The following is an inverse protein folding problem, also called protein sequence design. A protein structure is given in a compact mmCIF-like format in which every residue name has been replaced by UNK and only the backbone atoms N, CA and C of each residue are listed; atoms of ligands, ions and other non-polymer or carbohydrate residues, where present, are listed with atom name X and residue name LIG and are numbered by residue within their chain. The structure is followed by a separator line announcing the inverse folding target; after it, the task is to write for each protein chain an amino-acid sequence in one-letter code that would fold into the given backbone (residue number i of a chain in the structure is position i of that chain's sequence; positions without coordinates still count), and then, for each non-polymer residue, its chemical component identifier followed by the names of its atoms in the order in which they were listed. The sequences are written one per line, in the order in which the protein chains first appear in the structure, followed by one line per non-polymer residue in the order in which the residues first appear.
data_IF_422198823793
#
_entry.id   IF_422198823793
#
_cell.length_a   1.000
_cell.length_b   1.000
_cell.length_c   1.000
_cell.angle_alpha   90.00
_cell.angle_beta   90.00
_cell.angle_gamma   90.00
#
_symmetry.space_group_name_H-M   'P 1'
#
loop_
_entity.id
_entity.type
_entity.pdbx_description
1 polymer ?
#
# COMPACT_ATOMS: atom_id res chain seq x y z
N UNK A 1 -2.84 -31.74 -13.53
CA UNK A 1 -3.16 -31.64 -12.92
C UNK A 1 -4.48 -31.76 -12.41
N UNK A 2 -4.72 -33.15 -11.17
CA UNK A 2 -5.49 -33.83 -10.70
C UNK A 2 -6.46 -32.59 -9.06
N UNK A 3 -7.67 -33.32 -9.42
CA UNK A 3 -8.27 -32.46 -8.28
C UNK A 3 -7.08 -32.69 -6.59
N UNK A 4 -6.83 -34.08 -6.62
CA UNK A 4 -5.57 -33.76 -5.56
C UNK A 4 -4.78 -33.39 -4.96
N UNK A 5 -4.10 -32.26 -6.09
CA UNK A 5 -2.99 -31.73 -6.36
C UNK A 5 -3.46 -30.03 -5.60
N UNK A 6 -4.86 -29.56 -6.47
CA UNK A 6 -5.54 -29.26 -5.69
C UNK A 6 -5.33 -28.61 -4.05
N UNK A 7 -6.37 -29.49 -3.82
CA UNK A 7 -6.48 -29.91 -2.17
C UNK A 7 -5.51 -30.22 -1.45
N UNK A 8 -4.48 -30.81 -1.48
CA UNK A 8 -3.14 -30.63 -1.21
C UNK A 8 -2.71 -29.42 -0.88
N UNK A 9 -2.67 -28.80 -1.91
CA UNK A 9 -1.98 -27.30 -1.68
C UNK A 9 -1.85 -26.37 -0.72
N UNK A 10 -1.30 -26.52 0.89
CA UNK A 10 -1.95 -25.95 1.99
C UNK A 10 -1.48 -24.64 2.03
N UNK A 11 -0.39 -24.34 1.01
CA UNK A 11 0.26 -22.56 0.58
C UNK A 11 -1.12 -22.07 0.08
N UNK A 12 -1.43 -22.61 -0.87
CA UNK A 12 -2.28 -22.03 -1.89
C UNK A 12 -4.16 -21.47 -0.71
N UNK A 13 -3.80 -22.46 -0.45
CA UNK A 13 -5.32 -22.59 0.60
C UNK A 13 -4.77 -21.60 1.83
N UNK A 14 -3.99 -21.32 2.07
CA UNK A 14 -3.57 -20.38 3.44
C UNK A 14 -3.68 -19.12 2.71
N UNK A 15 -3.19 -18.97 1.21
CA UNK A 15 -3.41 -17.45 0.87
C UNK A 15 -4.82 -17.36 0.62
N UNK A 16 -5.43 -18.01 -0.06
CA UNK A 16 -6.99 -17.97 -0.23
C UNK A 16 -7.72 -18.14 0.89
N UNK A 17 -7.84 -18.12 1.91
CA UNK A 17 -8.38 -17.76 3.36
C UNK A 17 -8.23 -16.67 3.70
N UNK A 18 -6.66 -16.27 3.65
CA UNK A 18 -6.79 -14.82 4.41
C UNK A 18 -7.02 -14.28 3.05
N UNK A 19 -7.01 -14.18 2.16
CA UNK A 19 -7.37 -13.01 1.08
C UNK A 19 -9.09 -12.78 1.13
N UNK A 20 -9.74 -14.18 1.56
CA UNK A 20 -11.09 -13.93 1.00
C UNK A 20 -11.81 -13.42 2.37
N UNK A 21 -11.35 -13.59 4.00
CA UNK A 21 -11.20 -13.30 4.76
C UNK A 21 -11.19 -11.65 5.03
N UNK A 22 -10.32 -11.15 4.38
CA UNK A 22 -9.62 -9.74 4.23
C UNK A 22 -10.38 -9.10 3.36
N UNK A 23 -10.46 -9.65 2.42
CA UNK A 23 -11.86 -9.07 1.48
C UNK A 23 -13.26 -8.67 1.80
N UNK A 24 -13.77 -9.76 2.89
CA UNK A 24 -14.88 -9.92 3.47
C UNK A 24 -15.04 -9.02 4.73
N UNK A 25 -14.17 -8.56 5.24
CA UNK A 25 -13.96 -7.81 6.26
C UNK A 25 -14.03 -6.54 5.70
N UNK A 26 -12.99 -5.96 4.80
CA UNK A 26 -13.04 -4.89 3.87
C UNK A 26 -14.60 -4.71 3.52
N UNK A 27 -15.44 -5.75 2.86
CA UNK A 27 -16.72 -5.11 2.84
C UNK A 27 -17.29 -5.53 3.88
N UNK A 28 -17.68 -5.91 5.15
CA UNK A 28 -18.17 -5.62 6.14
C UNK A 28 -17.94 -4.01 6.91
N UNK A 29 -16.69 -3.95 6.42
CA UNK A 29 -16.64 -2.02 6.52
C UNK A 29 -17.07 -1.58 6.17
N UNK A 30 -17.46 -1.70 4.50
CA UNK A 30 -18.07 -0.88 3.95
C UNK A 30 -19.64 -0.99 3.52
N UNK A 31 -20.05 -1.45 4.34
CA UNK A 31 -21.36 -2.04 4.47
C UNK A 31 -22.04 -1.21 5.91
N UNK A 32 -21.20 -1.06 6.84
CA UNK A 32 -20.74 -0.67 8.35
C UNK A 32 -20.93 0.64 8.16
N UNK A 33 -21.14 1.23 6.49
CA UNK A 33 -20.75 2.82 6.35
C UNK A 33 -19.43 3.38 6.82
N UNK A 34 -18.25 2.79 8.01
CA UNK A 34 -17.27 2.93 8.23
C UNK A 34 -16.22 3.70 7.76
N UNK A 35 -16.43 3.16 6.42
CA UNK A 35 -15.91 3.90 5.53
C UNK A 35 -16.19 5.49 4.98
N UNK A 36 -17.19 5.70 4.63
CA UNK A 36 -17.49 6.79 4.82
C UNK A 36 -17.43 7.80 5.60
N UNK A 37 -17.79 7.07 6.67
CA UNK A 37 -17.80 7.92 8.09
C UNK A 37 -16.30 8.46 8.15
N UNK A 38 -15.18 7.73 8.15
CA UNK A 38 -13.59 7.78 8.43
C UNK A 38 -12.99 8.93 7.36
N UNK A 39 -13.42 8.71 5.92
CA UNK A 39 -13.80 9.76 4.77
C UNK A 39 -14.21 11.02 5.44
N UNK A 40 -15.38 11.16 5.83
CA UNK A 40 -15.31 12.45 6.30
C UNK A 40 -15.27 13.21 7.35
N UNK A 41 -14.42 12.22 8.30
CA UNK A 41 -13.48 12.59 9.67
C UNK A 41 -12.47 13.19 8.65
N UNK A 42 -12.15 12.19 7.75
CA UNK A 42 -10.50 13.09 7.36
C UNK A 42 -10.76 14.58 6.41
N UNK A 43 -11.76 13.86 5.31
CA UNK A 43 -12.24 14.98 4.96
C UNK A 43 -12.20 16.44 5.32
N UNK A 44 -13.17 16.32 6.76
CA UNK A 44 -13.28 17.69 7.43
C UNK A 44 -12.11 18.12 8.28
N UNK A 45 -11.11 17.07 8.86
CA UNK A 45 -9.34 17.64 9.02
C UNK A 45 -8.75 18.19 8.07
N UNK A 46 -8.93 17.93 6.68
CA UNK A 46 -7.83 18.09 5.58
C UNK A 46 -8.70 19.16 4.68
N UNK A 47 -10.00 19.55 5.52
CA UNK A 47 -10.90 20.81 4.73
C UNK A 47 -9.95 22.30 5.19
N UNK A 48 -9.29 22.49 3.38
CA UNK A 48 -8.24 24.33 3.10
C UNK A 48 -7.20 23.56 3.01
N UNK A 49 -6.67 22.31 2.90
CA UNK A 49 -5.76 21.97 2.16
C UNK A 49 -5.87 21.37 0.75
N UNK A 50 -5.07 21.84 -0.34
CA UNK A 50 -5.56 21.80 -1.65
C UNK A 50 -5.56 20.10 -2.41
N UNK A 51 -6.31 19.69 -2.91
CA UNK A 51 -6.60 18.32 -3.15
C UNK A 51 -5.44 17.38 -3.40
N UNK A 52 -4.39 18.14 -3.91
CA UNK A 52 -2.65 18.15 -4.61
C UNK A 52 -2.15 17.41 -3.35
N UNK A 53 -2.18 18.56 -2.25
CA UNK A 53 -2.02 17.97 -1.19
C UNK A 53 -1.88 17.20 -0.17
N UNK A 54 -3.62 17.08 -0.19
CA UNK A 54 -4.36 15.27 0.31
C UNK A 54 -3.82 14.55 0.06
N UNK A 55 -3.54 14.69 -1.62
CA UNK A 55 -3.05 13.14 -2.36
C UNK A 55 -1.81 12.89 -2.16
N UNK A 56 -0.64 14.06 -1.86
CA UNK A 56 0.32 13.47 -1.62
C UNK A 56 0.62 13.07 0.13
N UNK A 57 0.04 13.67 0.84
CA UNK A 57 0.14 13.74 1.98
C UNK A 57 -0.39 12.10 2.41
N UNK A 58 -1.63 11.55 1.65
CA UNK A 58 -1.96 10.23 1.96
C UNK A 58 -1.10 9.05 1.14
N UNK A 59 -0.93 9.95 -0.06
CA UNK A 59 0.23 8.73 -0.69
C UNK A 59 1.86 8.19 0.43
N UNK A 60 2.05 9.70 0.81
CA UNK A 60 3.27 9.69 2.15
C UNK A 60 3.27 8.64 3.14
N UNK A 61 2.24 8.67 3.92
CA UNK A 61 1.60 8.62 5.04
C UNK A 61 1.45 7.08 4.66
N UNK A 62 0.64 5.78 3.40
CA UNK A 62 0.40 5.06 2.98
C UNK A 62 1.74 4.24 2.92
N UNK A 63 3.04 5.08 2.43
CA UNK A 63 4.25 4.46 2.27
C UNK A 63 4.89 4.56 3.06
N UNK A 64 4.98 5.24 4.30
CA UNK A 64 5.38 4.85 5.47
C UNK A 64 4.79 4.11 6.48
N UNK A 65 3.55 3.80 6.70
CA UNK A 65 3.24 3.03 7.02
C UNK A 65 3.59 1.30 6.62
N UNK A 66 4.29 1.34 5.79
CA UNK A 66 4.62 -0.05 5.53
C UNK A 66 5.72 -0.64 6.27
N UNK A 67 6.34 0.33 7.22
CA UNK A 67 7.34 -0.43 8.34
C UNK A 67 6.72 -0.87 9.61
N UNK A 68 5.30 -0.83 9.25
CA UNK A 68 4.92 -1.68 10.75
C UNK A 68 4.02 -3.04 9.89
N UNK A 69 4.51 -3.21 8.70
CA UNK A 69 3.76 -4.53 8.21
C UNK A 69 4.86 -5.65 7.30
N UNK A 70 5.03 -6.44 8.05
CA UNK A 70 6.06 -7.48 8.04
C UNK A 70 5.20 -8.56 6.93
N UNK A 71 4.33 -8.20 5.89
CA UNK A 71 3.82 -8.70 4.72
C UNK A 71 3.24 -7.77 3.43
N UNK A 72 3.93 -7.55 2.33
CA UNK A 72 3.16 -6.79 1.41
C UNK A 72 1.68 -7.21 1.01
N UNK A 73 1.07 -8.34 1.68
CA UNK A 73 -0.27 -8.75 0.99
C UNK A 73 -1.35 -8.19 2.26
N UNK A 74 -0.59 -8.23 3.51
CA UNK A 74 -1.42 -7.96 4.65
C UNK A 74 -1.82 -6.19 4.44
N UNK A 75 -0.39 -5.81 4.80
CA UNK A 75 -0.45 -4.38 3.95
C UNK A 75 -1.25 -3.81 3.25
N UNK A 76 -1.19 -4.84 1.63
CA UNK A 76 -2.52 -3.98 0.78
C UNK A 76 -3.46 -4.35 1.08
N UNK A 77 -4.02 -5.17 1.62
CA UNK A 77 -5.29 -5.48 1.53
C UNK A 77 -5.72 -5.02 3.45
N UNK A 78 -4.91 -4.42 4.20
CA UNK A 78 -5.74 -3.96 4.97
C UNK A 78 -5.36 -2.38 4.45
N UNK A 79 -4.34 -1.76 3.95
CA UNK A 79 -4.68 -0.38 3.54
C UNK A 79 -5.06 0.16 2.53
N UNK A 80 -4.52 -0.76 1.06
CA UNK A 80 -5.68 0.00 -0.03
C UNK A 80 -6.29 0.54 0.02
N UNK A 81 -7.43 -0.43 0.39
CA UNK A 81 -8.87 0.05 0.91
C UNK A 81 -9.27 1.11 1.43
N UNK A 82 -8.59 1.66 2.69
CA UNK A 82 -8.76 2.94 3.39
C UNK A 82 -8.32 4.09 2.30
N UNK A 83 -7.17 4.20 1.86
CA UNK A 83 -6.57 4.82 1.38
C UNK A 83 -7.51 5.48 0.38
N UNK A 84 -8.12 4.23 -0.67
CA UNK A 84 -8.97 4.29 -1.64
C UNK A 84 -10.57 5.30 -1.39
N UNK A 85 -10.60 4.62 0.07
CA UNK A 85 -12.11 5.41 0.56
C UNK A 85 -11.96 7.02 0.81
N UNK A 86 -10.53 7.11 1.11
CA UNK A 86 -10.18 8.57 1.81
C UNK A 86 -10.14 9.37 0.62
N UNK A 87 -9.43 9.01 -0.63
CA UNK A 87 -9.62 9.64 -1.74
C UNK A 87 -11.06 9.70 -2.55
N UNK A 88 -12.00 8.57 -2.44
CA UNK A 88 -13.40 8.34 -2.64
C UNK A 88 -14.38 9.55 -2.07
N UNK A 89 -14.20 9.83 -1.12
CA UNK A 89 -14.71 11.12 0.34
C UNK A 89 -14.53 12.58 -0.56
N UNK A 90 -12.98 12.43 -1.16
CA UNK A 90 -12.86 13.75 -1.77
C UNK A 90 -12.74 13.92 -3.68
N UNK A 91 -14.16 14.68 -4.25
CA UNK A 91 -14.22 14.35 -5.54
C UNK A 91 -12.94 15.04 -6.53
N UNK A 92 -12.28 16.30 -5.86
CA UNK A 92 -11.24 16.53 -6.52
C UNK A 92 -10.13 15.72 -6.34
N UNK A 93 -9.83 15.10 -5.66
CA UNK A 93 -8.44 14.01 -6.05
C UNK A 93 -8.96 13.24 -7.48
N UNK A 94 -7.83 13.12 -8.59
CA UNK A 94 -7.83 12.30 -9.62
C UNK A 94 -7.81 10.62 -9.36
N UNK A 95 -8.86 10.24 -9.15
CA UNK A 95 -9.24 8.43 -8.52
C UNK A 95 -8.05 7.38 -8.93
N UNK A 96 -8.10 7.76 -10.36
CA UNK A 96 -7.20 7.25 -11.08
C UNK A 96 -5.72 7.16 -11.07
N UNK A 97 -5.41 8.82 -10.90
CA UNK A 97 -4.10 8.82 -10.82
C UNK A 97 -3.66 8.22 -9.08
N UNK A 98 -4.59 8.41 -8.42
CA UNK A 98 -4.42 7.68 -6.97
C UNK A 98 -4.30 6.60 -6.82
N UNK A 99 -5.38 5.67 -7.78
CA UNK A 99 -5.22 4.32 -7.51
C UNK A 99 -3.48 3.87 -8.44
N UNK A 100 -2.71 4.45 -9.33
CA UNK A 100 -2.34 3.96 -9.80
C UNK A 100 -0.35 4.11 -8.85
N UNK A 101 -0.92 5.53 -8.24
CA UNK A 101 0.34 5.86 -7.34
C UNK A 101 0.20 5.04 -5.89
N UNK A 102 -0.97 4.46 -5.54
CA UNK A 102 -1.03 3.55 -4.37
C UNK A 102 -0.46 1.85 -4.84
N UNK A 103 -0.45 1.78 -5.99
CA UNK A 103 -0.14 0.99 -6.73
C UNK A 103 1.03 0.28 -6.58
N UNK A 104 1.76 2.05 -7.17
CA UNK A 104 3.40 1.66 -7.39
C UNK A 104 3.98 1.85 -5.94
N UNK A 105 3.60 2.67 -5.09
CA UNK A 105 4.02 2.77 -3.96
C UNK A 105 4.19 1.45 -3.14
N UNK A 106 2.85 0.80 -3.05
CA UNK A 106 2.80 -1.29 -2.84
C UNK A 106 4.17 -1.91 -2.95
N UNK A 107 4.46 -1.56 -4.35
CA UNK A 107 6.33 -2.12 -4.86
C UNK A 107 6.69 -1.15 -4.50
N UNK A 108 7.20 0.02 -4.79
CA UNK A 108 8.41 0.77 -4.74
C UNK A 108 8.65 0.96 -2.89
N UNK A 109 7.59 0.11 -2.20
CA UNK A 109 7.88 0.16 -0.35
C UNK A 109 8.40 -1.29 -0.41
N UNK A 110 8.55 -2.18 -1.15
CA UNK A 110 9.35 -3.23 -1.06
C UNK A 110 10.88 -3.01 -0.41
N UNK A 111 11.79 -2.44 -0.25
CA UNK A 111 12.85 -2.08 0.01
C UNK A 111 13.31 -1.55 1.38
N UNK A 112 12.12 -1.12 2.16
CA UNK A 112 12.12 -0.45 2.70
C UNK A 112 12.42 -1.14 4.30
N UNK A 113 12.45 -2.50 4.03
CA UNK A 113 12.54 -2.93 5.56
C UNK A 113 12.63 -4.60 5.37
N UNK A 114 13.69 -5.37 6.14
CA UNK A 114 14.29 -6.48 5.64
C UNK A 114 12.94 -7.74 5.66
N UNK A 115 11.63 -7.37 5.94
CA UNK A 115 10.90 -7.96 6.19
C UNK A 115 9.95 -7.64 5.63
N UNK A 116 10.00 -6.70 4.55
CA UNK A 116 8.73 -5.71 3.68
C UNK A 116 7.99 -6.99 2.50
N UNK A 117 9.22 -8.09 1.67
CA UNK A 117 8.11 -8.71 1.08
C UNK A 117 8.94 -10.57 1.70
N UNK A 118 8.32 -11.29 0.81
CA UNK A 118 8.89 -12.59 0.93
C UNK A 118 10.50 -13.09 0.79
N UNK A 119 10.88 -12.38 -0.16
CA UNK A 119 12.54 -12.77 -0.65
C UNK A 119 13.19 -12.18 0.79
N UNK A 120 12.75 -10.91 1.15
CA UNK A 120 13.56 -10.10 1.67
C UNK A 120 14.53 -10.37 2.82
N UNK A 121 13.74 -11.03 3.80
CA UNK A 121 14.31 -12.34 5.01
C UNK A 121 15.45 -12.95 4.55
N UNK A 122 15.15 -13.61 3.52
CA UNK A 122 16.55 -14.73 2.63
C UNK A 122 17.48 -13.77 2.60
N UNK A 123 17.23 -12.66 2.11
CA UNK A 123 18.41 -11.86 1.39
C UNK A 123 18.73 -11.17 3.09
N UNK A 124 18.48 -10.84 3.77
CA UNK A 124 18.88 -10.07 4.75
C UNK A 124 19.75 -11.51 5.54
N UNK A 125 19.13 -12.42 6.03
CA UNK A 125 19.23 -13.76 6.61
C UNK A 125 21.22 -14.76 5.77
N UNK A 126 21.08 -13.94 4.71
CA UNK A 126 22.12 -14.67 4.14
C UNK A 126 23.77 -14.14 4.78
N UNK A 127 23.64 -12.61 5.62
CA UNK A 127 24.87 -12.33 6.40
C UNK A 127 25.77 -11.10 5.18
N UNK A 128 25.39 -11.39 4.27
CA UNK A 128 26.02 -10.14 3.54
C UNK A 128 26.39 -9.13 3.40
N UNK A 129 25.13 -8.45 3.93
CA UNK A 129 24.99 -6.87 4.37
C UNK A 129 24.86 -7.27 5.63
N UNK A 130 25.55 -6.30 6.77
CA UNK A 130 25.40 -6.10 7.73
C UNK A 130 24.31 -5.01 8.06
N UNK A 131 23.24 -5.49 9.03
CA UNK A 131 21.98 -4.74 10.03
C UNK A 131 22.38 -3.32 9.54
N UNK A 132 22.91 -2.45 9.90
CA UNK A 132 22.69 -1.07 9.92
C UNK A 132 22.90 -0.96 8.45
N UNK A 133 23.63 -1.19 7.15
CA UNK A 133 23.70 -1.06 5.86
C UNK A 133 22.44 -1.27 5.24
N UNK A 134 21.77 -2.71 5.43
CA UNK A 134 20.32 -2.40 5.32
C UNK A 134 19.81 -1.92 5.21
N UNK A 135 19.24 -1.19 6.90
CA UNK A 135 18.30 -0.25 6.96
C UNK A 135 18.72 1.09 6.47
N UNK A 136 20.16 1.41 6.83
CA UNK A 136 20.41 2.81 5.91
C UNK A 136 20.12 3.06 4.79
N UNK A 137 20.80 1.65 3.57
CA UNK A 137 19.98 1.84 2.31
C UNK A 137 18.78 2.07 2.36
N UNK A 138 17.79 0.91 2.93
CA UNK A 138 16.26 1.14 2.46
C UNK A 138 15.84 2.29 3.29
N UNK A 139 16.01 3.23 3.70
CA UNK A 139 15.87 3.92 3.87
C UNK A 139 16.33 5.47 2.96
N UNK A 140 17.54 4.94 2.47
CA UNK A 140 18.20 6.22 1.98
C UNK A 140 17.29 5.79 0.10
N UNK A 141 17.48 4.61 -0.35
CA UNK A 141 16.50 4.26 -1.06
C UNK A 141 15.05 4.51 -1.25
N UNK A 142 14.26 4.06 0.25
CA UNK A 142 13.22 4.58 0.01
C UNK A 142 12.72 5.86 0.19
N UNK A 143 13.42 6.69 0.57
CA UNK A 143 13.21 8.07 0.48
C UNK A 143 13.10 8.89 -1.31
N UNK A 144 14.42 8.00 -1.61
CA UNK A 144 14.36 8.56 -3.81
C UNK A 144 13.31 8.24 -4.12
N UNK A 145 12.75 6.57 -3.62
CA UNK A 145 11.75 6.35 -4.49
C UNK A 145 10.22 7.07 -3.97
N UNK A 146 10.30 7.10 -2.83
CA UNK A 146 8.97 8.53 -2.47
C UNK A 146 9.28 9.56 -3.20
N UNK A 147 10.36 10.27 -3.50
CA UNK A 147 10.16 11.50 -4.39
C UNK A 147 10.12 11.32 -5.84
N UNK A 148 10.29 9.99 -6.45
CA UNK A 148 10.18 9.88 -7.44
C UNK A 148 9.19 8.97 -7.58
N UNK A 149 8.29 8.59 -6.73
CA UNK A 149 6.48 8.46 -6.74
C UNK A 149 5.89 9.70 -7.10
N UNK A 150 5.92 10.44 -5.52
CA UNK A 150 4.90 11.87 -5.85
C UNK A 150 5.49 12.57 -7.42
N UNK A 151 6.75 13.08 -7.69
CA UNK A 151 7.14 13.77 -9.07
C UNK A 151 6.27 12.78 -10.07
N UNK A 152 6.77 11.61 -10.49
CA UNK A 152 5.70 10.70 -11.02
C UNK A 152 4.04 10.82 -11.31
N UNK A 153 3.75 10.53 -9.73
CA UNK A 153 2.66 11.29 -9.41
C UNK A 153 1.70 12.03 -10.45
N UNK A 154 2.29 13.00 -9.67
CA UNK A 154 2.05 14.82 -10.30
C UNK A 154 2.23 14.93 -11.78
N UNK A 155 3.01 15.15 -12.05
CA UNK A 155 3.45 15.38 -13.49
C UNK A 155 3.44 14.34 -14.93
N UNK A 156 3.47 13.09 -14.46
CA UNK A 156 3.45 12.11 -15.48
C UNK A 156 2.49 11.32 -15.61
N UNK A 157 2.08 11.01 -14.70
CA UNK A 157 0.72 9.86 -14.91
C UNK A 157 -0.38 10.27 -14.76
N UNK A 158 -0.99 11.70 -14.82
CA UNK A 158 -1.98 12.34 -15.36
C UNK A 158 -1.71 12.53 -16.88
N UNK A 159 -0.84 12.66 -17.37
CA UNK A 159 -0.55 12.86 -18.85
C UNK A 159 -0.72 11.49 -19.30
N UNK A 160 -1.02 10.34 -18.89
CA UNK A 160 -1.06 9.33 -19.45
C UNK A 160 -2.59 8.30 -19.07
N UNK A 161 -3.18 8.94 -18.70
CA UNK A 161 -4.14 9.09 -18.08
C UNK A 161 -5.63 9.88 -18.42
N UNK A 162 -5.01 10.96 -18.45
CA UNK A 162 -6.19 11.58 -18.95
C UNK A 162 -6.18 12.58 -20.31
#
# INVERSE_FOLDING_TARGET
ISWDDIVSNKAAWNVFFWLASLITLATGLNNTGFISWFGKLLAGSLSGYSPTMVMVALIVVFYLLRYFFASATAYTSALAPMMIAAALAMPEIPLPVFCLMVGAAIGLGSILTPYATGPSPIYYGSGYLPTADYWRLGAIFGLIFLVLLVITGLLWMPVVLL
#
